data_IF_321229488216
#
_entry.id   IF_321229488216
#
_cell.length_a   1.000
_cell.length_b   1.000
_cell.length_c   1.000
_cell.angle_alpha   90.00
_cell.angle_beta   90.00
_cell.angle_gamma   90.00
#
_symmetry.space_group_name_H-M   'P 1'
#
loop_
_entity.id
_entity.type
_entity.pdbx_description
1 polymer ?
#
# COMPACT_ATOMS: atom_id res chain seq x y z
N UNK A 1 36.94 2.63 -2.62
CA UNK A 1 36.16 1.97 -3.58
C UNK A 1 34.99 3.31 -4.26
N UNK A 2 34.99 3.69 -5.17
CA UNK A 2 34.13 4.55 -5.70
C UNK A 2 32.63 3.95 -6.31
N UNK A 3 31.46 3.76 -6.26
CA UNK A 3 30.46 3.07 -7.38
C UNK A 3 29.82 3.84 -7.99
N UNK A 4 30.08 4.16 -8.80
CA UNK A 4 29.53 5.16 -9.39
C UNK A 4 28.32 4.64 -10.14
N UNK A 5 26.88 5.43 -10.10
CA UNK A 5 25.40 4.83 -10.66
C UNK A 5 25.22 5.51 -12.11
N UNK A 6 25.56 5.06 -12.68
CA UNK A 6 25.29 5.40 -14.33
C UNK A 6 23.65 5.20 -14.90
N UNK A 7 22.80 6.09 -14.83
CA UNK A 7 21.41 5.92 -15.11
C UNK A 7 21.68 6.32 -16.97
N UNK A 8 21.24 5.57 -17.66
CA UNK A 8 20.98 5.54 -19.16
C UNK A 8 20.52 6.95 -19.59
N UNK A 9 19.66 7.38 -18.97
CA UNK A 9 18.82 8.77 -18.94
C UNK A 9 19.91 9.56 -19.03
N UNK A 10 21.08 9.67 -18.37
CA UNK A 10 22.28 10.51 -18.56
C UNK A 10 23.68 10.69 -18.95
N UNK A 11 23.29 9.93 -20.07
CA UNK A 11 24.94 9.64 -21.01
C UNK A 11 25.35 10.99 -21.01
N UNK A 12 26.55 11.70 -20.17
CA UNK A 12 27.22 12.71 -20.59
C UNK A 12 27.40 13.49 -19.50
N UNK A 13 27.04 13.85 -18.39
CA UNK A 13 27.31 14.26 -17.08
C UNK A 13 26.92 13.02 -15.91
N UNK A 14 28.29 12.92 -15.44
CA UNK A 14 28.53 12.39 -14.44
C UNK A 14 27.97 12.90 -13.25
N UNK A 15 26.86 12.45 -12.78
CA UNK A 15 26.47 12.75 -11.04
C UNK A 15 27.53 12.74 -9.83
N UNK A 16 27.98 13.38 -9.75
CA UNK A 16 29.12 13.11 -8.86
C UNK A 16 27.62 12.77 -7.47
N UNK A 17 28.40 11.78 -6.62
CA UNK A 17 27.32 11.14 -5.54
C UNK A 17 28.32 11.88 -4.51
N UNK A 18 27.96 12.83 -3.67
CA UNK A 18 28.25 14.01 -2.77
C UNK A 18 28.13 12.85 -1.22
N UNK A 19 27.01 12.01 -0.92
CA UNK A 19 26.88 11.74 0.40
C UNK A 19 26.77 10.21 -0.06
N UNK A 20 28.26 9.55 0.58
CA UNK A 20 28.02 8.08 0.52
C UNK A 20 27.90 7.59 2.06
N UNK A 21 26.99 8.50 3.32
CA UNK A 21 26.39 7.98 4.11
C UNK A 21 25.30 6.65 3.67
N UNK A 22 24.68 6.92 3.02
CA UNK A 22 23.64 5.52 3.08
C UNK A 22 24.11 4.42 2.07
N UNK A 23 24.87 3.59 2.37
CA UNK A 23 25.48 2.33 1.42
C UNK A 23 24.70 1.17 2.32
N UNK A 24 23.70 1.79 3.39
CA UNK A 24 23.04 1.05 4.30
C UNK A 24 22.61 -0.66 3.40
N UNK A 25 22.56 -0.56 1.77
CA UNK A 25 21.82 -1.50 1.39
C UNK A 25 23.21 -2.33 0.56
N UNK A 26 24.41 -2.19 1.16
CA UNK A 26 25.66 -2.70 0.65
C UNK A 26 25.80 -3.64 2.13
N UNK A 27 24.72 -3.65 2.90
CA UNK A 27 25.19 -4.81 4.07
C UNK A 27 24.89 -5.83 3.64
N UNK A 28 25.09 -7.22 4.31
CA UNK A 28 24.84 -8.59 3.91
C UNK A 28 23.82 -9.38 3.40
N UNK A 29 22.81 -7.99 4.02
CA UNK A 29 21.42 -8.73 4.38
C UNK A 29 20.44 -8.05 3.07
N UNK A 30 21.22 -7.32 2.46
CA UNK A 30 20.86 -6.35 1.26
C UNK A 30 21.50 -6.51 0.24
N UNK A 31 22.46 -7.02 -0.22
CA UNK A 31 23.72 -7.56 -1.01
C UNK A 31 23.18 -7.76 -1.95
N UNK A 32 22.10 -8.92 -2.58
CA UNK A 32 21.91 -9.65 -3.27
C UNK A 32 20.47 -9.02 -4.00
N UNK A 33 20.15 -8.03 -3.11
CA UNK A 33 18.78 -6.67 -3.56
C UNK A 33 19.53 -6.12 -4.13
N UNK A 34 21.01 -5.67 -3.85
CA UNK A 34 21.37 -5.11 -4.68
C UNK A 34 22.15 -5.52 -6.34
N UNK A 35 22.77 -6.37 -6.26
CA UNK A 35 23.29 -7.35 -7.17
C UNK A 35 22.03 -7.05 -8.25
N UNK A 36 20.63 -8.17 -7.84
CA UNK A 36 19.65 -7.76 -8.91
C UNK A 36 19.48 -6.74 -9.35
N UNK A 37 19.12 -5.12 -8.67
CA UNK A 37 18.95 -4.38 -8.99
C UNK A 37 19.75 -3.20 -10.08
N UNK A 38 21.20 -3.99 -9.65
CA UNK A 38 22.34 -3.35 -10.77
C UNK A 38 22.18 -4.14 -12.21
N UNK A 39 22.31 -5.58 -12.13
CA UNK A 39 21.81 -6.85 -12.93
C UNK A 39 20.60 -6.59 -14.03
N UNK A 40 19.35 -5.72 -13.41
CA UNK A 40 18.40 -4.67 -14.38
C UNK A 40 18.77 -4.00 -14.85
N UNK A 41 19.42 -3.02 -14.20
CA UNK A 41 19.74 -1.70 -15.32
C UNK A 41 20.72 -2.58 -17.08
N UNK A 42 21.17 -3.35 -16.55
CA UNK A 42 22.38 -4.14 -17.79
C UNK A 42 21.19 -4.54 -18.65
N UNK A 43 19.99 -4.78 -18.72
CA UNK A 43 19.17 -5.30 -19.28
C UNK A 43 18.44 -4.33 -20.35
N UNK A 44 18.16 -5.06 -21.33
CA UNK A 44 17.58 -4.59 -22.44
C UNK A 44 16.06 -4.38 -22.58
N UNK A 45 15.32 -3.43 -23.24
CA UNK A 45 14.00 -3.37 -23.40
C UNK A 45 13.19 -4.73 -23.33
N UNK A 46 13.25 -5.79 -24.02
CA UNK A 46 13.10 -6.85 -24.48
C UNK A 46 13.43 -8.12 -23.48
N UNK A 47 14.12 -7.82 -22.63
CA UNK A 47 14.54 -8.66 -21.41
C UNK A 47 13.86 -7.80 -20.05
N UNK A 48 13.63 -6.74 -20.07
CA UNK A 48 13.09 -6.36 -18.76
C UNK A 48 11.28 -6.54 -19.25
N UNK A 49 11.05 -6.65 -20.21
CA UNK A 49 9.56 -6.86 -20.32
C UNK A 49 9.11 -8.77 -20.01
N UNK A 50 10.18 -9.43 -20.31
CA UNK A 50 9.76 -10.56 -20.55
C UNK A 50 10.60 -10.80 -18.82
N UNK A 51 11.17 -10.00 -18.13
CA UNK A 51 11.41 -10.62 -16.33
C UNK A 51 10.38 -9.76 -15.63
N UNK A 52 9.46 -9.00 -16.23
CA UNK A 52 8.52 -8.59 -15.73
C UNK A 52 7.13 -9.35 -15.93
N UNK A 53 6.81 -10.04 -16.94
CA UNK A 53 5.65 -11.17 -17.39
C UNK A 53 6.07 -12.20 -16.22
N UNK A 54 7.46 -12.41 -16.15
CA UNK A 54 7.61 -13.99 -15.70
C UNK A 54 7.67 -13.39 -13.81
N UNK A 55 8.25 -12.51 -13.51
CA UNK A 55 7.67 -11.64 -11.80
C UNK A 55 6.01 -11.86 -11.62
N UNK A 56 5.04 -11.37 -12.53
CA UNK A 56 3.74 -10.94 -13.05
C UNK A 56 3.40 -12.25 -12.20
N UNK A 57 3.58 -13.63 -12.93
CA UNK A 57 3.34 -14.66 -12.67
C UNK A 57 3.81 -15.95 -11.51
N UNK A 58 5.32 -15.72 -11.23
CA UNK A 58 5.32 -15.17 -9.94
C UNK A 58 4.32 -14.47 -8.44
N UNK A 59 4.33 -13.55 -8.94
CA UNK A 59 3.65 -13.22 -7.53
C UNK A 59 2.00 -13.46 -7.52
N UNK A 60 1.55 -13.90 -8.66
CA UNK A 60 -0.16 -14.54 -8.88
C UNK A 60 0.10 -15.83 -7.91
N UNK A 61 1.11 -16.52 -8.43
CA UNK A 61 1.31 -17.74 -7.76
C UNK A 61 1.72 -17.90 -6.01
N UNK A 62 2.45 -16.67 -5.54
CA UNK A 62 2.69 -16.94 -4.52
C UNK A 62 1.46 -16.10 -3.81
N UNK A 63 0.53 -15.00 -4.46
CA UNK A 63 -0.42 -14.77 -3.71
C UNK A 63 -1.70 -15.98 -3.64
N UNK A 64 -2.01 -16.93 -4.50
CA UNK A 64 -2.64 -17.70 -4.73
C UNK A 64 -2.28 -18.89 -3.38
N UNK A 65 -1.03 -19.12 -3.60
CA UNK A 65 -0.49 -19.87 -2.77
C UNK A 65 -0.41 -19.65 -1.10
N UNK A 66 0.02 -18.58 -0.57
CA UNK A 66 -0.50 -17.76 0.72
C UNK A 66 -1.56 -17.59 1.07
N UNK A 67 -2.78 -17.43 0.08
CA UNK A 67 -4.18 -17.54 0.78
C UNK A 67 -4.52 -18.76 0.89
N UNK A 68 -4.50 -19.98 0.25
CA UNK A 68 -4.51 -21.16 0.32
C UNK A 68 -3.98 -22.03 1.37
N UNK A 69 -2.84 -21.81 1.84
CA UNK A 69 -1.70 -22.10 3.00
C UNK A 69 -2.75 -21.57 4.49
N UNK A 70 -3.00 -20.35 4.10
CA UNK A 70 -3.34 -19.38 5.50
C UNK A 70 -5.10 -20.14 5.67
N UNK A 71 -5.32 -20.59 4.58
CA UNK A 71 -6.84 -20.67 4.43
C UNK A 71 -6.87 -22.55 5.05
N UNK A 72 -5.80 -23.05 4.88
CA UNK A 72 -5.97 -24.53 4.99
C UNK A 72 -5.70 -24.94 6.32
N UNK A 73 -4.21 -24.53 7.00
CA UNK A 73 -3.49 -24.56 7.80
C UNK A 73 -3.77 -24.06 9.16
N UNK A 74 -4.20 -22.51 8.77
CA UNK A 74 -4.73 -21.70 10.36
C UNK A 74 -6.23 -21.40 10.46
N UNK A 75 -6.48 -22.23 11.52
CA UNK A 75 -7.64 -22.08 11.51
C UNK A 75 -8.12 -20.85 12.63
N UNK A 76 -9.76 -20.85 12.17
CA UNK A 76 -10.21 -19.67 13.05
C UNK A 76 -10.42 -18.21 12.45
N UNK A 77 -9.30 -18.33 11.21
CA UNK A 77 -8.99 -16.98 10.63
C UNK A 77 -10.61 -16.97 9.93
N UNK A 78 -11.28 -16.11 9.68
CA UNK A 78 -12.08 -14.82 9.27
C UNK A 78 -11.50 -14.44 8.17
N UNK A 79 -12.27 -13.99 6.65
CA UNK A 79 -12.06 -13.37 5.62
C UNK A 79 -11.30 -12.34 6.17
N UNK A 80 -12.10 -11.03 6.80
CA UNK A 80 -11.33 -10.14 7.05
C UNK A 80 -10.00 -10.34 7.50
N UNK A 81 -9.90 -10.88 8.75
CA UNK A 81 -8.72 -11.10 9.08
C UNK A 81 -7.42 -11.72 8.80
N UNK A 82 -8.07 -12.45 7.75
CA UNK A 82 -6.42 -12.53 6.59
C UNK A 82 -6.25 -11.50 5.96
N UNK A 83 -7.17 -10.83 5.27
CA UNK A 83 -6.67 -9.19 4.52
C UNK A 83 -6.38 -8.23 5.54
N UNK A 84 -6.11 -8.23 7.20
CA UNK A 84 -6.12 -7.36 8.20
C UNK A 84 -4.53 -7.87 8.68
N UNK A 85 -4.27 -9.15 8.50
CA UNK A 85 -3.16 -9.81 8.78
C UNK A 85 -2.30 -9.50 7.59
N UNK A 86 -2.75 -9.50 6.55
CA UNK A 86 -1.56 -9.04 5.32
C UNK A 86 -1.03 -7.84 5.32
N UNK A 87 -2.48 -6.95 5.67
CA UNK A 87 -1.83 -5.87 5.29
C UNK A 87 -1.01 -4.87 6.98
N UNK A 88 -1.49 -5.44 8.06
CA UNK A 88 -0.60 -5.39 9.39
C UNK A 88 0.91 -5.89 9.21
N UNK A 89 1.14 -6.89 8.52
CA UNK A 89 1.93 -7.18 8.27
C UNK A 89 2.98 -6.82 7.31
N UNK A 90 2.35 -6.36 5.64
CA UNK A 90 2.82 -5.05 5.07
C UNK A 90 3.71 -4.24 6.11
N UNK A 91 2.51 -3.25 6.44
CA UNK A 91 2.75 -2.23 7.34
C UNK A 91 3.92 -2.25 8.35
N UNK A 92 3.72 -3.31 9.03
CA UNK A 92 4.62 -3.44 10.41
C UNK A 92 6.15 -3.98 9.41
N UNK A 93 6.47 -4.39 8.49
CA UNK A 93 7.61 -4.49 7.64
C UNK A 93 8.33 -3.91 6.88
N UNK A 94 7.11 -2.74 6.46
CA UNK A 94 7.80 -1.62 5.59
C UNK A 94 9.03 -0.92 6.45
N UNK A 95 8.56 -0.14 7.80
CA UNK A 95 9.27 0.89 8.62
C UNK A 95 9.30 2.28 7.73
N UNK A 96 10.17 2.89 7.94
CA UNK A 96 10.64 4.77 7.84
C UNK A 96 11.79 4.51 8.54
N UNK A 97 12.91 4.23 8.02
CA UNK A 97 14.22 5.00 8.76
C UNK A 97 15.14 6.30 9.08
N UNK A 98 14.53 6.72 8.21
CA UNK A 98 14.50 8.45 8.29
C UNK A 98 13.61 8.97 9.13
N UNK A 99 12.96 8.69 10.33
CA UNK A 99 12.12 8.77 11.16
C UNK A 99 12.48 7.47 12.32
N UNK A 100 13.83 6.73 12.23
CA UNK A 100 14.08 5.84 13.36
C UNK A 100 13.13 4.76 13.54
N UNK A 101 12.09 4.36 12.65
CA UNK A 101 10.66 3.43 12.25
C UNK A 101 11.39 2.35 11.77
N UNK A 102 12.43 1.30 12.36
CA UNK A 102 12.66 0.00 11.80
C UNK A 102 12.10 -1.04 10.91
N UNK A 103 12.06 -1.55 10.21
CA UNK A 103 10.87 -2.78 9.92
C UNK A 103 10.60 -4.04 10.86
N UNK A 104 10.01 -5.11 11.54
CA UNK A 104 9.73 -5.28 11.90
C UNK A 104 10.74 -6.86 11.77
N UNK A 105 11.18 -7.65 12.48
CA UNK A 105 11.34 -9.06 11.39
C UNK A 105 10.95 -9.63 12.35
N UNK A 106 11.09 -10.85 11.93
CA UNK A 106 10.48 -12.58 12.14
C UNK A 106 10.93 -12.39 13.62
N UNK A 107 12.12 -12.33 13.90
CA UNK A 107 12.66 -12.93 15.10
C UNK A 107 12.04 -11.36 16.54
N UNK A 108 11.53 -10.36 16.15
CA UNK A 108 10.78 -9.68 16.76
C UNK A 108 9.57 -10.10 17.88
N UNK A 109 9.23 -11.21 17.28
CA UNK A 109 8.13 -11.94 17.51
C UNK A 109 8.72 -13.28 18.12
N UNK A 110 7.93 -13.04 19.65
CA UNK A 110 8.45 -13.51 20.63
C UNK A 110 7.93 -14.66 21.62
N UNK A 111 6.86 -14.97 20.65
CA UNK A 111 5.55 -15.85 21.38
C UNK A 111 5.18 -15.92 22.00
N UNK A 112 5.20 -14.90 22.41
CA UNK A 112 4.81 -14.54 24.00
C UNK A 112 3.43 -14.70 24.59
N UNK A 113 2.74 -15.32 25.80
CA UNK A 113 1.09 -15.09 25.77
C UNK A 113 1.36 -13.55 27.14
N UNK A 114 2.17 -13.24 27.36
CA UNK A 114 2.37 -11.88 28.46
C UNK A 114 1.51 -11.22 27.92
N UNK A 115 0.19 -10.38 29.18
CA UNK A 115 -0.19 -9.46 29.21
C UNK A 115 0.69 -8.01 28.55
N UNK A 116 -0.05 -7.58 27.71
CA UNK A 116 0.50 -6.10 27.42
C UNK A 116 1.51 -6.53 26.26
N UNK A 117 2.27 -8.01 25.82
CA UNK A 117 3.57 -7.91 25.54
C UNK A 117 3.76 -9.47 24.33
N UNK A 118 2.05 -9.66 23.79
CA UNK A 118 1.86 -10.66 22.84
C UNK A 118 2.58 -10.19 21.54
N UNK A 119 2.38 -11.10 20.84
CA UNK A 119 3.06 -10.78 19.12
C UNK A 119 2.18 -9.49 18.43
N UNK A 120 0.90 -9.63 19.10
CA UNK A 120 -0.05 -9.03 18.43
C UNK A 120 -0.18 -7.20 18.86
N UNK A 121 0.56 -7.44 20.47
CA UNK A 121 1.24 -5.81 21.17
C UNK A 121 2.20 -5.28 20.38
N UNK A 122 2.98 -6.37 19.91
CA UNK A 122 3.87 -5.73 19.23
C UNK A 122 4.19 -5.36 17.65
N UNK A 123 3.14 -6.27 17.25
CA UNK A 123 3.09 -5.62 16.05
C UNK A 123 1.88 -4.30 15.51
N UNK A 124 1.12 -4.05 16.46
CA UNK A 124 0.58 -2.94 16.95
C UNK A 124 0.95 -1.84 17.43
N UNK A 125 2.28 -1.92 18.04
CA UNK A 125 3.51 -0.70 18.29
C UNK A 125 4.30 -0.29 17.16
N UNK A 126 4.25 -1.10 16.63
CA UNK A 126 4.91 -1.17 14.96
C UNK A 126 4.50 -0.24 13.86
N UNK A 127 3.28 -0.80 13.75
CA UNK A 127 2.35 0.14 13.00
C UNK A 127 1.97 1.17 13.18
N UNK A 128 1.70 1.31 14.72
CA UNK A 128 1.55 3.21 15.86
C UNK A 128 2.67 3.87 15.22
N UNK A 129 4.01 3.23 15.19
CA UNK A 129 5.50 4.23 15.16
C UNK A 129 5.39 4.52 13.11
N UNK A 130 4.92 3.25 12.60
CA UNK A 130 5.09 3.54 11.40
C UNK A 130 3.87 4.38 10.85
N UNK A 131 3.08 4.64 11.18
CA UNK A 131 1.48 5.53 10.38
C UNK A 131 2.24 6.91 11.25
N UNK A 132 2.44 6.76 12.64
CA UNK A 132 3.16 8.14 13.13
C UNK A 132 4.19 9.14 12.39
N UNK A 133 4.93 8.15 11.32
CA UNK A 133 6.20 8.67 10.77
C UNK A 133 5.96 8.85 9.43
N UNK A 134 4.42 8.60 8.95
CA UNK A 134 3.67 8.61 7.43
C UNK A 134 2.91 10.16 8.18
N UNK A 135 3.09 10.31 8.84
CA UNK A 135 2.41 12.07 9.25
C UNK A 135 1.09 12.12 8.70
N UNK A 136 -0.03 10.75 8.97
CA UNK A 136 -1.56 10.75 8.85
C UNK A 136 -1.83 11.34 10.27
N UNK A 137 -3.39 11.86 9.73
CA UNK A 137 -4.36 12.68 10.76
C UNK A 137 -4.23 11.47 12.10
N UNK A 138 -4.58 12.30 13.35
CA UNK A 138 -4.47 11.24 14.07
C UNK A 138 -5.75 10.63 14.33
N UNK A 139 -7.14 11.13 14.01
CA UNK A 139 -8.09 10.10 13.99
C UNK A 139 -7.99 8.95 12.92
N UNK A 140 -7.41 9.25 11.52
CA UNK A 140 -6.94 8.80 10.35
C UNK A 140 -5.77 7.25 11.37
N UNK A 141 -5.29 7.60 12.13
CA UNK A 141 -4.26 6.69 12.42
C UNK A 141 -5.27 5.76 13.54
N UNK A 142 -5.69 6.42 14.02
CA UNK A 142 -6.56 5.91 15.77
C UNK A 142 -7.84 4.90 14.77
N UNK A 143 -8.42 5.07 13.59
CA UNK A 143 -9.04 4.58 13.23
C UNK A 143 -8.31 3.07 12.43
N UNK A 144 -7.29 3.14 11.89
CA UNK A 144 -6.66 2.26 10.90
C UNK A 144 -5.77 1.08 12.21
N UNK A 145 -5.53 1.90 13.27
CA UNK A 145 -4.68 0.83 13.99
C UNK A 145 -5.69 0.07 15.01
N UNK A 146 -7.33 0.98 15.54
CA UNK A 146 -8.51 0.40 16.41
C UNK A 146 -8.88 -0.90 15.24
N UNK A 147 -8.87 -0.98 14.03
CA UNK A 147 -9.24 -1.98 13.01
C UNK A 147 -8.59 -3.23 13.16
N UNK A 148 -7.20 -2.94 12.96
CA UNK A 148 -6.14 -3.79 13.20
C UNK A 148 -6.11 -4.85 14.46
N UNK A 149 -6.12 -3.60 15.59
CA UNK A 149 -5.55 -4.21 16.53
C UNK A 149 -6.79 -5.75 17.38
N UNK A 150 -7.79 -5.04 16.62
CA UNK A 150 -9.36 -6.09 16.97
C UNK A 150 -8.98 -7.42 16.56
N UNK A 151 -7.79 -7.61 15.23
CA UNK A 151 -7.74 -8.80 15.10
C UNK A 151 -6.47 -9.17 15.49
N UNK A 152 -5.38 -8.49 15.35
CA UNK A 152 -4.29 -8.96 16.06
C UNK A 152 -4.02 -9.07 17.31
N UNK A 153 -4.92 -8.26 18.58
CA UNK A 153 -4.56 -8.81 19.64
C UNK A 153 -5.94 -9.80 20.59
N UNK A 154 -6.37 -10.86 19.43
CA UNK A 154 -7.43 -11.60 19.73
C UNK A 154 -6.52 -12.55 20.76
N UNK A 155 -7.28 -13.34 21.69
CA UNK A 155 -6.71 -14.53 22.27
C UNK A 155 -5.91 -15.63 21.22
N UNK A 156 -6.88 -15.52 20.31
CA UNK A 156 -6.49 -16.77 19.67
C UNK A 156 -5.48 -16.72 18.94
N UNK A 157 -4.89 -15.99 18.31
CA UNK A 157 -3.89 -15.82 17.47
C UNK A 157 -2.63 -15.66 18.31
N UNK A 158 -2.60 -15.24 19.61
CA UNK A 158 -1.77 -14.73 20.22
C UNK A 158 -1.65 -16.06 21.44
N UNK A 159 -2.06 -17.28 21.57
CA UNK A 159 -1.89 -17.69 22.18
C UNK A 159 -0.30 -18.94 21.81
N UNK A 160 -0.05 -19.28 22.70
CA UNK A 160 1.41 -20.09 22.25
C UNK A 160 0.92 -21.50 21.61
N UNK A 161 1.40 -22.16 20.92
CA UNK A 161 0.98 -23.90 20.55
C UNK A 161 2.33 -24.02 19.77
N UNK A 162 2.66 -25.52 20.56
CA UNK A 162 3.82 -25.77 20.15
C UNK A 162 5.09 -24.74 20.35
N UNK A 163 5.29 -24.11 20.98
CA UNK A 163 6.37 -23.05 21.30
C UNK A 163 6.30 -21.64 20.20
N UNK A 164 5.29 -21.88 19.45
CA UNK A 164 4.70 -20.42 18.70
C UNK A 164 3.41 -20.00 18.54
N UNK A 165 3.26 -18.36 18.51
CA UNK A 165 1.86 -18.14 18.29
C UNK A 165 1.39 -18.46 16.68
N UNK A 166 0.25 -18.75 16.61
CA UNK A 166 -0.48 -18.36 15.11
C UNK A 166 -0.32 -17.09 14.48
N UNK A 167 -0.10 -16.21 15.24
CA UNK A 167 0.05 -14.65 14.65
C UNK A 167 2.06 -14.83 14.42
N UNK A 168 2.74 -15.48 14.47
CA UNK A 168 3.98 -15.38 13.61
C UNK A 168 4.02 -16.10 13.09
N UNK A 169 3.67 -17.13 12.83
CA UNK A 169 2.95 -18.10 12.27
C UNK A 169 2.81 -17.35 10.62
N UNK A 170 1.90 -16.84 10.62
CA UNK A 170 1.38 -16.25 9.45
C UNK A 170 1.92 -15.17 9.01
N UNK A 171 2.19 -14.22 10.23
CA UNK A 171 3.46 -13.52 9.78
C UNK A 171 4.74 -13.81 9.02
N UNK A 172 5.30 -14.71 9.25
CA UNK A 172 6.34 -15.37 8.79
C UNK A 172 6.06 -15.98 7.22
N UNK A 173 4.86 -16.28 6.88
CA UNK A 173 4.34 -16.83 5.51
C UNK A 173 4.49 -15.61 4.92
N UNK A 174 3.68 -14.62 5.15
CA UNK A 174 3.18 -13.24 4.47
C UNK A 174 4.57 -12.82 4.28
N UNK A 175 5.63 -12.87 5.37
CA UNK A 175 7.10 -12.06 5.05
C UNK A 175 8.20 -12.88 3.75
N UNK A 176 7.79 -14.28 4.15
CA UNK A 176 8.22 -14.99 3.16
C UNK A 176 7.68 -15.57 2.07
N UNK A 177 6.50 -15.26 1.55
CA UNK A 177 5.85 -15.17 0.10
C UNK A 177 6.14 -14.01 -0.49
N UNK A 178 5.48 -12.63 0.20
CA UNK A 178 5.30 -11.55 -0.35
C UNK A 178 6.22 -10.70 0.26
N UNK A 179 7.38 -10.82 0.65
CA UNK A 179 8.51 -9.74 1.10
C UNK A 179 9.27 -9.18 0.42
N UNK A 180 9.67 -9.82 -0.54
CA UNK A 180 10.25 -9.57 -1.64
C UNK A 180 9.80 -8.73 -2.74
N UNK A 181 8.58 -8.99 -3.05
CA UNK A 181 8.07 -7.88 -3.72
C UNK A 181 7.48 -6.40 -3.38
N UNK A 182 7.20 -6.33 -2.19
CA UNK A 182 7.30 -5.46 -1.55
C UNK A 182 7.99 -4.32 -1.02
N UNK A 183 9.07 -5.15 -0.77
CA UNK A 183 10.56 -4.34 -0.03
C UNK A 183 11.28 -3.79 -1.27
N UNK A 184 11.46 -4.68 -2.13
CA UNK A 184 12.52 -4.10 -3.42
C UNK A 184 11.57 -2.91 -4.14
N UNK A 185 10.36 -2.24 -3.93
CA UNK A 185 9.73 -1.05 -4.69
C UNK A 185 9.55 -1.82 -5.90
N UNK A 186 9.24 -2.83 -6.57
CA UNK A 186 9.38 -3.42 -7.71
C UNK A 186 8.00 -3.24 -8.92
N UNK A 187 7.04 -3.09 -8.54
CA UNK A 187 6.28 -2.18 -9.30
C UNK A 187 5.09 -2.05 -9.07
N UNK A 188 4.40 -0.93 -9.71
CA UNK A 188 3.10 -0.38 -9.46
C UNK A 188 1.84 -1.51 -9.97
N UNK A 189 2.23 -2.94 -10.73
CA UNK A 189 1.78 -3.76 -10.71
C UNK A 189 1.21 -4.97 -9.53
N UNK A 190 2.66 -4.94 -9.15
CA UNK A 190 2.55 -5.78 -7.14
C UNK A 190 1.41 -5.22 -6.56
N UNK A 191 0.89 -4.08 -6.29
CA UNK A 191 0.52 -3.87 -5.18
C UNK A 191 -0.98 -4.20 -6.00
N UNK A 192 -1.60 -3.33 -7.53
CA UNK A 192 -2.57 -3.78 -7.76
C UNK A 192 -2.98 -5.41 -8.09
N UNK A 193 -1.95 -6.47 -8.34
CA UNK A 193 -1.93 -7.81 -8.32
C UNK A 193 -2.69 -7.88 -6.82
N UNK A 194 -2.12 -7.56 -5.58
CA UNK A 194 -1.96 -7.83 -4.15
C UNK A 194 -3.30 -7.55 -4.04
N UNK A 195 -3.63 -6.44 -4.25
CA UNK A 195 -5.67 -5.82 -4.02
C UNK A 195 -6.38 -6.64 -4.49
N UNK A 196 -6.22 -6.94 -6.05
CA UNK A 196 -6.98 -7.63 -6.50
C UNK A 196 -7.31 -9.12 -6.03
N UNK A 197 -6.36 -9.84 -5.46
CA UNK A 197 -6.46 -11.14 -4.89
C UNK A 197 -6.92 -10.80 -3.72
N UNK A 198 -6.11 -10.11 -2.39
CA UNK A 198 -6.94 -9.85 -0.88
C UNK A 198 -8.18 -9.34 -1.41
N UNK A 199 -8.69 -8.64 -2.58
CA UNK A 199 -10.06 -8.50 -2.64
C UNK A 199 -10.84 -9.74 -2.66
N UNK A 200 -10.37 -10.56 -3.25
CA UNK A 200 -10.87 -11.92 -3.78
C UNK A 200 -11.03 -12.88 -2.18
N UNK A 201 -10.24 -12.39 -1.12
CA UNK A 201 -10.38 -13.39 -0.24
C UNK A 201 -11.53 -12.66 0.90
N UNK A 202 -11.93 -11.67 0.73
CA UNK A 202 -13.31 -11.08 1.33
C UNK A 202 -14.38 -11.97 1.19
N UNK A 203 -14.19 -13.08 0.47
CA UNK A 203 -15.47 -13.91 0.66
C UNK A 203 -17.07 -13.19 0.10
N UNK A 204 -16.98 -11.97 -0.30
CA UNK A 204 -17.87 -11.54 -1.52
C UNK A 204 -18.86 -12.95 -2.04
N UNK A 205 -19.91 -13.51 -1.59
CA UNK A 205 -20.85 -14.12 -2.51
C UNK A 205 -20.58 -13.64 -4.07
N UNK A 206 -21.08 -14.81 -4.86
CA UNK A 206 -20.92 -14.45 -6.65
C UNK A 206 -21.66 -13.06 -6.87
N UNK A 207 -23.13 -13.01 -6.11
CA UNK A 207 -24.16 -12.12 -6.27
C UNK A 207 -23.43 -10.40 -5.76
N UNK A 208 -22.23 -10.34 -4.61
CA UNK A 208 -21.65 -9.39 -4.38
C UNK A 208 -20.32 -9.01 -5.21
N UNK A 209 -19.17 -10.16 -5.43
CA UNK A 209 -18.59 -10.16 -6.52
C UNK A 209 -18.55 -9.59 -7.66
N UNK A 210 -20.18 -9.39 -8.14
CA UNK A 210 -20.45 -8.86 -9.56
C UNK A 210 -20.43 -7.69 -9.33
N UNK A 211 -20.83 -6.78 -7.72
CA UNK A 211 -21.44 -5.57 -7.51
C UNK A 211 -19.89 -5.02 -7.38
N UNK A 212 -18.68 -5.75 -7.21
CA UNK A 212 -17.59 -4.86 -6.92
C UNK A 212 -16.48 -5.27 -7.51
N UNK A 213 -16.27 -4.38 -8.89
CA UNK A 213 -15.15 -4.76 -9.67
C UNK A 213 -13.81 -3.81 -9.43
N UNK A 214 -12.93 -4.61 -9.20
CA UNK A 214 -11.67 -3.96 -9.02
C UNK A 214 -11.33 -2.92 -10.71
N UNK A 215 -11.16 -2.17 -10.75
CA UNK A 215 -10.82 -1.17 -12.21
C UNK A 215 -9.07 -1.78 -12.41
N UNK A 216 -9.02 -2.67 -13.43
CA UNK A 216 -7.65 -2.92 -14.13
C UNK A 216 -6.69 -1.65 -13.94
N UNK A 217 -5.40 -1.82 -13.83
CA UNK A 217 -4.32 -0.36 -13.86
C UNK A 217 -4.61 0.25 -14.83
N UNK A 218 -4.36 -0.43 -15.98
CA UNK A 218 -4.80 -0.10 -17.31
C UNK A 218 -5.68 0.83 -17.96
N UNK A 219 -6.96 0.33 -17.04
CA UNK A 219 -8.57 1.08 -17.57
C UNK A 219 -8.55 2.28 -16.67
N UNK A 220 -7.65 1.95 -15.19
CA UNK A 220 -7.95 3.24 -14.92
C UNK A 220 -6.91 4.55 -14.93
N UNK A 221 -5.51 3.90 -15.60
CA UNK A 221 -4.84 5.22 -16.48
C UNK A 221 -5.48 5.81 -17.58
N UNK A 222 -6.17 4.59 -18.52
CA UNK A 222 -7.06 5.34 -19.53
C UNK A 222 -8.00 6.27 -19.10
N UNK A 223 -8.73 6.17 -18.00
CA UNK A 223 -10.01 6.97 -17.18
C UNK A 223 -9.41 8.23 -17.01
N UNK A 224 -8.36 7.83 -16.22
CA UNK A 224 -7.81 9.10 -15.60
C UNK A 224 -7.06 10.32 -16.43
N UNK A 225 -6.26 9.74 -17.74
CA UNK A 225 -5.94 10.29 -18.89
C UNK A 225 -7.13 10.96 -19.69
N UNK A 226 -8.41 10.56 -20.31
CA UNK A 226 -9.82 10.85 -20.30
C UNK A 226 -10.03 11.92 -19.98
N UNK A 227 -9.97 11.88 -18.54
CA UNK A 227 -10.69 12.89 -17.73
C UNK A 227 -9.54 14.26 -17.56
N UNK A 228 -8.14 14.05 -18.51
CA UNK A 228 -7.40 14.78 -18.41
C UNK A 228 -7.21 15.18 -17.16
N UNK A 229 -6.87 14.58 -15.93
CA UNK A 229 -5.75 15.00 -15.13
C UNK A 229 -4.59 15.11 -15.02
N UNK A 230 -4.19 17.14 -14.52
CA UNK A 230 -2.86 16.81 -14.16
C UNK A 230 -2.65 17.40 -13.09
N UNK A 231 -1.63 17.64 -12.77
CA UNK A 231 -0.76 18.26 -11.59
C UNK A 231 -1.99 19.64 -10.71
N UNK A 232 -2.80 20.25 -11.45
CA UNK A 232 -3.34 21.14 -10.97
C UNK A 232 -4.77 20.55 -10.63
N UNK A 233 -5.10 19.51 -10.81
CA UNK A 233 -6.41 19.01 -10.56
C UNK A 233 -6.89 18.38 -9.27
N UNK A 234 -8.17 18.43 -8.74
CA UNK A 234 -8.44 17.27 -7.48
C UNK A 234 -9.57 16.59 -7.84
N UNK A 235 -9.36 15.42 -8.00
CA UNK A 235 -9.77 14.30 -8.20
C UNK A 235 -10.63 13.65 -6.99
N UNK A 236 -12.02 13.40 -7.64
CA UNK A 236 -12.79 12.76 -6.35
C UNK A 236 -13.08 11.49 -6.76
N UNK A 237 -13.02 10.37 -6.02
CA UNK A 237 -13.99 8.83 -6.43
C UNK A 237 -14.36 8.83 -5.32
N UNK A 238 -15.66 8.83 -5.28
CA UNK A 238 -16.50 8.33 -4.43
C UNK A 238 -17.36 6.86 -4.05
N UNK A 239 -16.72 6.06 -4.71
CA UNK A 239 -16.65 4.73 -4.61
C UNK A 239 -15.58 3.86 -5.00
N UNK A 240 -14.06 4.27 -3.64
CA UNK A 240 -12.55 4.45 -4.61
C UNK A 240 -12.56 3.00 -4.40
N UNK A 241 -13.39 1.41 -3.81
CA UNK A 241 -12.79 0.57 -3.36
C UNK A 241 -11.46 0.44 -3.09
N UNK A 242 -10.37 -0.27 -3.41
CA UNK A 242 -9.00 -0.21 -3.24
C UNK A 242 -7.91 0.72 -3.82
N UNK A 243 -8.71 1.93 -4.13
CA UNK A 243 -7.82 3.49 -4.80
C UNK A 243 -7.63 3.28 -5.86
N UNK A 244 -7.52 2.22 -6.32
CA UNK A 244 -6.74 2.09 -7.78
C UNK A 244 -6.64 3.13 -8.88
N UNK A 245 -8.09 3.45 -8.71
CA UNK A 245 -8.31 5.29 -9.72
C UNK A 245 -7.49 5.91 -9.22
N UNK A 246 -7.16 6.55 -7.79
CA UNK A 246 -6.81 6.98 -7.22
C UNK A 246 -5.15 7.39 -7.13
N UNK A 247 -4.95 5.92 -7.23
CA UNK A 247 -3.66 5.57 -7.37
C UNK A 247 -3.24 6.05 -8.79
N UNK A 248 -3.69 6.19 -9.71
CA UNK A 248 -3.84 6.29 -11.41
C UNK A 248 -3.62 7.66 -11.56
N UNK A 249 -5.11 8.49 -10.95
CA UNK A 249 -4.80 10.05 -10.65
C UNK A 249 -3.62 10.63 -10.08
N UNK A 250 -3.26 10.35 -9.17
CA UNK A 250 -1.89 10.43 -8.03
C UNK A 250 -0.51 10.36 -9.23
N UNK A 251 -0.47 9.25 -9.48
CA UNK A 251 0.88 9.02 -10.80
C UNK A 251 0.71 9.75 -12.10
N UNK A 252 -0.19 10.02 -12.13
CA UNK A 252 -0.71 10.90 -13.53
C UNK A 252 -0.06 12.62 -13.34
N UNK A 253 -0.58 13.03 -11.86
CA UNK A 253 -0.66 14.58 -11.86
C UNK A 253 0.94 14.45 -11.40
N UNK A 254 1.86 13.74 -10.92
CA UNK A 254 3.19 13.47 -10.23
C UNK A 254 3.83 13.59 -11.90
N UNK A 255 3.69 13.17 -12.63
CA UNK A 255 4.45 12.61 -14.06
C UNK A 255 3.97 14.07 -14.56
N UNK A 256 3.22 14.90 -14.60
CA UNK A 256 2.68 16.29 -15.43
C UNK A 256 3.38 17.34 -14.10
N UNK A 257 2.88 17.52 -13.06
CA UNK A 257 3.92 18.26 -12.25
C UNK A 257 5.75 17.67 -12.63
N UNK A 258 6.31 16.93 -13.01
CA UNK A 258 7.75 16.60 -13.03
C UNK A 258 7.92 16.98 -14.39
N UNK A 259 7.54 17.05 -15.57
CA UNK A 259 7.24 17.96 -16.82
C UNK A 259 7.35 19.10 -17.12
N UNK A 260 6.42 19.99 -15.69
CA UNK A 260 6.21 21.05 -15.98
C UNK A 260 7.15 21.89 -15.01
N UNK A 261 7.32 21.59 -14.02
CA UNK A 261 8.37 21.99 -12.71
C UNK A 261 9.04 21.93 -13.30
N UNK A 262 10.15 22.90 -13.30
CA UNK A 262 12.06 22.53 -13.46
C UNK A 262 12.51 23.17 -11.87
N UNK A 263 12.04 23.64 -11.15
CA UNK A 263 12.88 23.58 -9.88
C UNK A 263 12.61 22.55 -9.19
N UNK A 264 13.91 21.72 -8.38
CA UNK A 264 13.04 20.66 -7.79
C UNK A 264 12.96 21.20 -6.41
N UNK A 265 12.74 22.02 -5.39
CA UNK A 265 11.75 22.87 -4.74
C UNK A 265 11.00 22.79 -4.90
N UNK A 266 10.35 23.67 -5.99
CA UNK A 266 9.03 23.52 -6.21
C UNK A 266 8.11 21.97 -6.28
N UNK A 267 8.68 21.18 -7.40
CA UNK A 267 8.20 20.51 -7.14
C UNK A 267 8.24 19.14 -6.26
N UNK A 268 9.15 19.21 -5.28
CA UNK A 268 8.48 18.68 -4.47
C UNK A 268 7.75 19.15 -3.39
N UNK A 269 7.49 20.27 -3.40
CA UNK A 269 6.37 21.10 -2.54
C UNK A 269 4.89 21.05 -3.61
N UNK A 270 4.79 20.79 -4.50
CA UNK A 270 3.86 20.19 -5.86
C UNK A 270 3.50 19.02 -5.42
N UNK A 271 4.34 17.95 -5.37
CA UNK A 271 4.57 16.47 -5.01
C UNK A 271 3.48 16.38 -3.73
N UNK A 272 4.12 17.09 -2.57
CA UNK A 272 3.72 16.70 -1.09
C UNK A 272 2.06 17.50 -1.75
N UNK A 273 1.93 19.06 -2.18
CA UNK A 273 0.43 19.11 -2.49
C UNK A 273 -0.15 18.32 -2.82
N UNK A 274 0.05 17.34 -3.88
CA UNK A 274 -0.93 16.79 -4.20
C UNK A 274 -1.41 16.01 -3.69
N UNK A 275 -0.57 14.86 -3.11
CA UNK A 275 -0.95 13.72 -2.23
C UNK A 275 -1.44 14.24 -1.13
N UNK A 276 -1.34 15.67 -0.46
CA UNK A 276 -1.87 15.70 0.89
C UNK A 276 -3.31 16.43 0.67
N UNK A 277 -3.59 16.71 -0.45
CA UNK A 277 -4.76 17.70 -0.62
C UNK A 277 -5.85 17.32 -1.67
N UNK A 278 -5.08 16.96 -2.71
CA UNK A 278 -5.78 17.25 -3.77
C UNK A 278 -6.37 15.70 -4.40
N UNK A 279 -6.04 14.82 -3.62
CA UNK A 279 -7.01 13.32 -3.90
C UNK A 279 -7.98 13.30 -2.38
N UNK A 280 -9.10 12.96 -3.38
CA UNK A 280 -10.28 12.24 -2.13
C UNK A 280 -10.97 11.05 -2.90
N UNK A 281 -11.03 10.54 -1.94
CA UNK A 281 -11.96 8.71 -2.14
C UNK A 281 -12.36 8.35 -1.04
N UNK A 282 -14.11 7.69 -1.01
CA UNK A 282 -15.03 7.28 -0.01
C UNK A 282 -15.18 5.65 -0.33
N UNK A 283 -15.07 4.82 0.74
CA UNK A 283 -15.06 3.60 0.72
C UNK A 283 -16.29 3.27 2.21
N UNK A 284 -16.99 2.22 2.00
CA UNK A 284 -17.83 2.00 2.86
C UNK A 284 -17.73 0.79 3.47
N UNK A 285 -16.79 0.07 3.05
CA UNK A 285 -16.82 -1.48 3.45
C UNK A 285 -14.92 -1.12 4.34
N UNK A 286 -15.46 -1.20 5.51
CA UNK A 286 -14.21 -0.83 6.41
C UNK A 286 -12.85 -1.68 5.87
N UNK A 287 -13.57 -3.13 5.63
CA UNK A 287 -12.23 -4.04 5.07
C UNK A 287 -11.43 -3.81 3.37
N UNK A 288 -12.55 -3.33 2.68
CA UNK A 288 -12.03 -2.50 1.56
C UNK A 288 -10.72 -0.92 1.74
N UNK A 289 -11.66 -0.09 2.79
CA UNK A 289 -10.85 1.03 3.34
C UNK A 289 -9.46 0.79 3.38
N UNK A 290 -9.57 -0.67 4.21
CA UNK A 290 -8.27 -0.68 4.65
C UNK A 290 -7.17 -1.24 3.94
N UNK A 291 -7.81 -1.97 2.71
CA UNK A 291 -7.00 -1.79 1.44
C UNK A 291 -6.40 -0.85 0.45
N UNK A 292 -7.61 -0.13 0.62
CA UNK A 292 -6.99 1.52 -0.15
C UNK A 292 -5.94 2.43 0.49
N UNK A 293 -6.21 2.37 1.87
CA UNK A 293 -5.12 3.14 2.85
C UNK A 293 -4.00 2.66 3.07
N UNK A 294 -3.54 1.02 2.68
CA UNK A 294 -2.45 0.44 2.16
C UNK A 294 -2.13 0.66 0.91
N UNK A 295 -2.44 0.47 -0.19
CA UNK A 295 -2.52 0.68 -1.59
C UNK A 295 -1.88 2.06 -1.71
N UNK A 296 -2.16 3.25 -0.67
CA UNK A 296 -1.84 4.75 -1.00
C UNK A 296 -0.92 4.89 -0.73
N UNK A 297 -0.52 4.01 1.10
CA UNK A 297 0.41 4.43 1.53
C UNK A 297 1.82 3.77 0.82
N UNK A 298 1.81 2.33 0.62
CA UNK A 298 2.73 1.63 -0.54
C UNK A 298 2.79 2.27 -1.74
N UNK A 299 2.18 3.65 -2.49
CA UNK A 299 2.98 4.11 -3.47
C UNK A 299 2.98 5.66 -3.23
N UNK A 300 3.73 5.78 -1.95
CA UNK A 300 4.37 6.78 -1.26
C UNK A 300 3.48 7.78 -0.75
N UNK A 301 2.05 7.62 -1.00
CA UNK A 301 1.34 8.78 -0.40
C UNK A 301 0.81 8.28 1.20
N UNK A 302 1.34 9.33 2.15
CA UNK A 302 1.51 9.39 3.32
C UNK A 302 0.10 10.24 3.96
N UNK A 303 -0.44 10.59 3.24
CA UNK A 303 -1.66 11.39 3.65
C UNK A 303 -3.14 11.53 3.03
N UNK A 304 -2.83 10.58 2.71
CA UNK A 304 -4.12 9.94 1.84
C UNK A 304 -5.67 10.33 2.31
N UNK A 305 -6.49 11.39 1.71
CA UNK A 305 -7.79 11.55 1.82
C UNK A 305 -8.78 10.75 1.65
N UNK A 306 -8.40 9.27 1.94
CA UNK A 306 -9.59 8.27 2.18
C UNK A 306 -10.45 8.33 3.05
N UNK A 307 -11.84 8.37 3.04
CA UNK A 307 -12.66 8.11 4.20
C UNK A 307 -13.60 7.53 4.44
N UNK A 308 -13.86 6.57 4.99
CA UNK A 308 -15.29 5.11 5.45
C UNK A 308 -16.05 5.91 5.75
N UNK A 309 -16.65 6.18 4.76
CA UNK A 309 -18.09 6.44 4.77
C UNK A 309 -18.76 6.31 3.83
N UNK A 310 -20.24 6.74 3.83
CA UNK A 310 -21.23 6.07 2.83
C UNK A 310 -21.20 7.46 2.49
N UNK A 311 -20.74 7.50 0.82
CA UNK A 311 -20.60 8.93 0.32
C UNK A 311 -22.34 9.79 -0.37
N UNK A 312 -23.46 8.59 0.27
CA UNK A 312 -24.36 9.18 -0.45
C UNK A 312 -25.33 9.86 1.20
N UNK A 313 -24.95 9.12 2.00
CA UNK A 313 -25.77 9.58 3.54
C UNK A 313 -24.80 10.23 4.55
N UNK A 314 -23.50 9.70 4.45
CA UNK A 314 -22.66 10.92 5.57
C UNK A 314 -21.93 11.28 5.36
N UNK A 315 -21.85 12.10 3.69
CA UNK A 315 -20.80 13.12 3.15
C UNK A 315 -21.23 14.05 2.85
N UNK A 316 -20.67 15.19 3.38
CA UNK A 316 -21.66 16.66 3.54
C UNK A 316 -20.24 17.21 2.53
N UNK A 317 -19.73 16.91 1.83
CA UNK A 317 -18.06 17.82 1.21
C UNK A 317 -17.28 18.04 2.07
N UNK A 318 -16.69 17.83 3.30
CA UNK A 318 -15.99 18.14 4.22
C UNK A 318 -14.96 16.82 3.91
N UNK A 319 -13.78 16.74 3.70
CA UNK A 319 -12.71 16.12 3.36
C UNK A 319 -12.49 15.96 4.38
N UNK A 320 -12.09 16.59 5.86
CA UNK A 320 -11.59 16.53 7.13
C UNK A 320 -9.88 16.22 7.47
N UNK A 321 -9.32 17.39 6.44
CA UNK A 321 -8.10 17.25 6.82
C UNK A 321 -8.23 19.13 7.84
N UNK A 322 -7.91 18.97 9.09
CA UNK A 322 -8.07 19.42 9.92
C UNK A 322 -9.10 20.20 9.84
N UNK A 323 -9.14 20.58 11.23
CA UNK A 323 -10.60 21.43 11.69
C UNK A 323 -11.46 22.10 10.43
N UNK A 324 -11.26 21.63 9.13
CA UNK A 324 -11.45 22.94 8.32
C UNK A 324 -12.89 22.19 7.65
N UNK A 325 -13.82 23.24 7.64
CA UNK A 325 -15.43 23.01 7.20
C UNK A 325 -15.07 23.08 5.92
N UNK A 326 -14.15 23.27 5.10
CA UNK A 326 -13.67 23.35 3.80
C UNK A 326 -14.22 22.23 3.35
N UNK A 327 -14.98 22.37 1.85
CA UNK A 327 -15.22 21.21 1.28
C UNK A 327 -14.21 20.90 -0.24
N UNK A 328 -14.17 19.86 -0.43
CA UNK A 328 -13.30 19.64 -1.52
C UNK A 328 -13.46 20.16 -2.85
N UNK A 329 -12.51 20.82 -3.15
CA UNK A 329 -12.58 21.62 -4.54
C UNK A 329 -12.74 20.90 -5.57
N UNK A 330 -13.30 19.67 -6.03
CA UNK A 330 -13.23 18.45 -6.74
C UNK A 330 -13.19 19.03 -8.36
N UNK A 331 -12.48 19.09 -9.07
CA UNK A 331 -12.82 19.39 -10.75
C UNK A 331 -12.71 18.27 -11.73
N UNK A 332 -11.96 16.98 -10.97
CA UNK A 332 -12.21 16.10 -11.68
C UNK A 332 -12.57 14.71 -10.78
N UNK A 333 -14.01 14.18 -12.01
CA UNK A 333 -13.97 12.79 -11.17
C UNK A 333 -13.87 11.67 -11.97
N UNK A 334 -13.44 10.63 -11.21
CA UNK A 334 -12.93 9.04 -11.53
C UNK A 334 -13.43 8.42 -10.72
N UNK A 335 -14.62 7.18 -11.20
CA UNK A 335 -15.14 6.38 -10.32
C UNK A 335 -15.69 5.25 -11.18
N UNK A 336 -15.67 4.07 -10.58
CA UNK A 336 -15.70 2.85 -11.26
C UNK A 336 -17.01 2.33 -9.66
N UNK A 337 -18.37 2.69 -9.43
CA UNK A 337 -19.49 2.58 -8.64
C UNK A 337 -19.91 0.60 -9.32
N UNK A 338 -20.59 0.53 -8.27
CA UNK A 338 -20.99 -0.90 -8.14
C UNK A 338 -22.13 -1.19 -9.49
N UNK A 339 -22.46 -2.13 -9.82
CA UNK A 339 -23.09 -2.44 -11.17
C UNK A 339 -24.62 -2.40 -10.26
N UNK A 340 -25.15 -3.61 -9.11
CA UNK A 340 -26.20 -3.40 -8.69
C UNK A 340 -26.23 -3.03 -7.48
N UNK A 341 -26.58 -2.08 -6.99
CA UNK A 341 -26.47 -1.44 -5.53
C UNK A 341 -28.26 -2.19 -5.78
N UNK A 342 -28.83 -3.15 -4.43
CA UNK A 342 -30.63 -3.38 -4.54
C UNK A 342 -31.16 -1.95 -3.90
N UNK A 343 -31.44 -1.43 -5.36
CA UNK A 343 -32.58 -0.53 -4.84
C UNK A 343 -33.59 -0.81 -3.76
N UNK A 344 -33.15 -0.25 -2.54
CA UNK A 344 -34.44 0.47 -1.76
C UNK A 344 -35.21 1.50 -2.18
N UNK A 345 -36.62 0.72 -2.75
CA UNK A 345 -37.27 1.76 -3.06
C UNK A 345 -38.17 2.30 -1.87
#
# INVERSE_FOLDING_TARGET
>A
IGVYYVSKSNFGVGQKVDDYTDLSFLKEENFDAFIEKVGLLSLTQEEIEKLKERREREIDASLVKLNNDIYQNEKGLGENDRVYLVAASIMATLGDVEHNVYPLKKSDLISSDEKDNTDGDIMVRKIKAFLAAKKLPEDKRDLIVRTLQNTLTTDNINKVENGETQLKRVFTKIVDDLGIYYKIGLTTDFTGKLFNEMYGWLGFTQDKLNDVVLTPSYVATLLVKLARVNKDSYVWDFATGSAGLLVAAMNEMLIDAKDKIKSPEQLAIKSAQIKATQLLGLEILSSVYMLAILNMIMMGDGSSNILNKDSLKDFNGNYGFGNTNDKFPANAFVLNPPYSAPGNG
#
